data_IF_651992064752
#
_entry.id   IF_651992064752
#
_cell.length_a   1.000
_cell.length_b   1.000
_cell.length_c   1.000
_cell.angle_alpha   90.00
_cell.angle_beta   90.00
_cell.angle_gamma   90.00
#
_symmetry.space_group_name_H-M   'P 1'
#
loop_
_entity.id
_entity.type
_entity.pdbx_description
1 polymer ?
#
# COMPACT_ATOMS: atom_id res chain seq x y z
N UNK A 1 41.79 -3.63 46.30
CA UNK A 1 42.60 -2.91 47.32
C UNK A 1 43.16 -1.76 46.30
N UNK A 2 43.76 -2.36 45.06
CA UNK A 2 44.37 -1.52 44.69
C UNK A 2 44.30 -0.30 43.99
N UNK A 3 43.28 -0.01 43.56
CA UNK A 3 42.16 0.84 43.01
C UNK A 3 42.18 2.07 44.05
N UNK A 4 42.10 1.60 45.06
CA UNK A 4 41.44 2.97 46.44
C UNK A 4 43.45 3.05 46.33
N UNK A 5 44.66 2.11 46.72
CA UNK A 5 45.84 2.79 46.63
C UNK A 5 46.21 3.85 45.36
N UNK A 6 46.11 3.81 44.41
CA UNK A 6 46.25 4.03 42.97
C UNK A 6 45.95 5.78 43.30
N UNK A 7 44.57 5.59 43.49
CA UNK A 7 43.81 6.87 43.49
C UNK A 7 44.16 7.71 44.99
N UNK A 8 44.64 7.25 45.71
CA UNK A 8 45.12 7.70 46.88
C UNK A 8 46.51 8.56 46.84
N UNK A 9 47.75 7.81 46.17
CA UNK A 9 48.51 7.97 45.45
C UNK A 9 48.58 9.14 44.40
N UNK A 10 47.43 9.09 43.63
CA UNK A 10 47.60 10.46 42.45
C UNK A 10 46.81 11.25 43.19
N UNK A 11 45.90 11.28 43.91
CA UNK A 11 45.92 12.77 44.96
C UNK A 11 46.78 13.02 45.65
N UNK A 12 47.84 12.62 46.46
CA UNK A 12 48.88 12.98 46.99
C UNK A 12 49.67 13.60 45.84
N UNK A 13 50.43 12.77 44.50
CA UNK A 13 50.98 13.32 43.42
C UNK A 13 50.08 15.04 43.44
N UNK A 14 48.81 15.45 42.96
CA UNK A 14 48.07 16.10 42.50
C UNK A 14 48.11 17.08 43.25
N UNK A 15 48.01 17.33 44.56
CA UNK A 15 48.45 17.88 46.11
C UNK A 15 49.66 19.19 45.95
N UNK A 16 50.84 18.35 45.28
CA UNK A 16 52.30 18.64 45.56
C UNK A 16 52.26 19.20 46.86
N UNK A 17 52.57 20.41 47.61
CA UNK A 17 52.94 21.40 48.91
C UNK A 17 51.92 22.07 49.39
N UNK A 18 50.63 21.72 48.58
CA UNK A 18 49.73 22.97 49.35
C UNK A 18 48.69 22.39 49.36
N UNK A 19 48.17 21.77 50.31
CA UNK A 19 47.43 20.41 50.74
C UNK A 19 45.92 20.41 50.62
N UNK A 20 45.51 21.61 49.69
CA UNK A 20 44.07 21.78 49.51
C UNK A 20 43.53 21.25 48.00
N UNK A 21 43.09 20.61 47.71
CA UNK A 21 42.38 19.97 46.81
C UNK A 21 40.99 20.72 47.18
N UNK A 22 40.33 21.00 46.17
CA UNK A 22 39.30 21.43 46.45
C UNK A 22 38.74 20.48 45.28
N UNK A 23 38.18 19.62 45.44
CA UNK A 23 36.89 19.13 44.82
C UNK A 23 35.68 20.14 44.38
N UNK A 24 35.97 20.40 43.67
CA UNK A 24 33.93 21.31 42.56
C UNK A 24 33.90 19.91 42.49
N UNK A 25 33.13 19.23 43.19
CA UNK A 25 31.83 18.62 42.56
C UNK A 25 30.46 19.17 41.89
N UNK A 26 31.10 19.84 40.05
CA UNK A 26 30.75 19.56 38.98
C UNK A 26 29.71 18.50 39.15
N UNK A 27 29.09 17.81 39.84
CA UNK A 27 27.94 16.99 39.23
C UNK A 27 27.48 17.67 37.78
N UNK A 28 27.85 16.97 36.58
CA UNK A 28 27.43 16.53 35.85
C UNK A 28 26.48 15.22 35.91
N UNK A 29 25.45 16.05 36.71
CA UNK A 29 24.37 15.01 36.52
C UNK A 29 23.73 15.08 35.85
N UNK A 30 23.97 13.60 35.05
CA UNK A 30 22.80 13.48 33.93
C UNK A 30 21.74 12.88 34.76
N UNK A 31 21.07 14.17 35.36
CA UNK A 31 19.58 14.32 35.31
C UNK A 31 19.55 13.41 34.41
N UNK A 32 18.90 12.59 34.64
CA UNK A 32 18.33 11.71 33.36
C UNK A 32 16.99 12.29 33.27
N UNK A 33 16.54 14.05 32.97
CA UNK A 33 15.43 14.08 32.70
C UNK A 33 14.74 13.09 31.70
N UNK A 34 13.13 13.71 31.90
CA UNK A 34 12.60 12.98 30.58
C UNK A 34 13.17 12.94 29.29
N UNK A 35 13.50 11.50 29.21
CA UNK A 35 13.66 10.89 27.81
C UNK A 35 13.16 11.78 27.20
N UNK A 36 13.89 12.08 25.70
CA UNK A 36 13.59 12.63 24.23
C UNK A 36 12.32 12.00 23.97
N UNK A 37 11.93 10.94 24.12
CA UNK A 37 10.76 10.30 23.21
C UNK A 37 9.71 10.64 25.04
N UNK A 38 9.85 10.59 25.74
CA UNK A 38 8.87 10.90 27.27
C UNK A 38 8.47 12.43 26.54
N UNK A 39 9.12 13.49 26.28
CA UNK A 39 8.99 15.04 25.72
C UNK A 39 8.12 14.70 24.36
N UNK A 40 7.76 13.71 24.05
CA UNK A 40 6.76 13.76 22.84
C UNK A 40 5.53 13.20 23.00
N UNK A 41 5.61 12.91 24.18
CA UNK A 41 4.16 13.52 24.98
C UNK A 41 3.56 14.28 25.82
N UNK A 42 4.84 15.38 26.31
CA UNK A 42 4.34 16.51 26.55
C UNK A 42 3.63 17.30 26.37
N UNK A 43 2.74 18.52 26.49
CA UNK A 43 2.19 19.92 26.12
C UNK A 43 3.55 20.49 26.14
N UNK A 44 3.58 21.45 24.68
CA UNK A 44 2.60 21.08 23.27
C UNK A 44 2.79 19.83 22.53
N UNK A 45 3.34 19.09 22.54
CA UNK A 45 4.12 18.27 21.50
C UNK A 45 3.31 17.22 21.37
N UNK A 46 2.53 16.92 22.43
CA UNK A 46 1.54 15.68 22.62
C UNK A 46 0.33 15.91 20.84
N UNK A 47 0.17 17.16 21.02
CA UNK A 47 -0.82 17.13 19.60
C UNK A 47 0.06 17.30 18.31
N UNK A 48 1.07 17.35 18.22
CA UNK A 48 2.10 16.75 16.78
C UNK A 48 2.29 15.51 17.01
N UNK A 49 2.66 14.72 18.12
CA UNK A 49 2.88 13.62 17.86
C UNK A 49 1.07 12.61 17.98
N UNK A 50 0.22 13.12 18.26
CA UNK A 50 -0.95 12.69 17.89
C UNK A 50 -1.29 12.69 16.58
N UNK A 51 -1.23 13.77 15.55
CA UNK A 51 -1.42 14.37 14.71
C UNK A 51 -0.50 13.74 13.55
N UNK A 52 1.04 13.33 14.32
CA UNK A 52 1.80 12.69 13.13
C UNK A 52 0.97 11.02 13.48
N UNK A 53 1.05 10.31 14.45
CA UNK A 53 0.21 9.10 14.37
C UNK A 53 -0.86 8.74 13.59
N UNK A 54 -1.50 9.38 13.59
CA UNK A 54 -3.23 9.67 12.69
C UNK A 54 -2.84 9.76 11.45
N UNK A 55 -1.88 10.49 10.75
CA UNK A 55 -1.18 10.03 9.74
C UNK A 55 -0.35 9.19 9.48
N UNK A 56 0.21 8.44 9.85
CA UNK A 56 1.02 6.90 9.63
C UNK A 56 -0.06 5.86 9.57
N UNK A 57 -1.32 6.33 10.77
CA UNK A 57 -2.23 5.17 10.69
C UNK A 57 -3.28 5.15 9.20
N UNK A 58 -3.22 6.76 8.75
CA UNK A 58 -3.85 6.73 7.34
C UNK A 58 -3.31 6.21 6.55
N UNK A 59 -1.50 6.54 6.45
CA UNK A 59 -0.97 6.20 5.27
C UNK A 59 -0.45 4.59 5.45
N UNK A 60 -0.48 3.92 7.01
CA UNK A 60 -0.82 2.11 7.17
C UNK A 60 -1.85 2.12 6.32
N UNK A 61 -2.89 2.39 6.62
CA UNK A 61 -4.09 1.66 6.09
C UNK A 61 -4.36 2.30 4.32
N UNK A 62 -3.71 2.93 4.12
CA UNK A 62 -3.66 3.43 2.35
C UNK A 62 -2.70 2.36 1.92
N UNK A 63 -1.88 2.03 2.20
CA UNK A 63 -0.72 1.45 2.09
C UNK A 63 -1.19 -0.46 1.92
N UNK A 64 -1.65 -0.83 3.10
CA UNK A 64 -2.31 -1.57 3.32
C UNK A 64 -3.60 -2.33 2.03
N UNK A 65 -4.61 -1.54 1.94
CA UNK A 65 -5.19 -1.36 1.23
C UNK A 65 -4.44 -0.96 -0.69
N UNK A 66 -3.50 -0.59 -0.90
CA UNK A 66 -3.06 0.00 -2.21
C UNK A 66 -2.13 -1.48 -2.89
N UNK A 67 -1.46 -2.59 -1.63
CA UNK A 67 -1.24 -3.81 -2.19
C UNK A 67 -1.80 -4.87 -2.49
N UNK A 68 -3.59 -4.71 -1.70
CA UNK A 68 -4.77 -5.54 -1.86
C UNK A 68 -4.11 -7.01 -0.81
N UNK A 69 -5.15 -7.25 -0.42
CA UNK A 69 -5.40 -9.16 0.10
C UNK A 69 -4.68 -9.48 -0.58
N UNK A 70 -3.31 -10.06 -0.37
CA UNK A 70 -2.46 -11.80 -1.28
C UNK A 70 -3.79 -12.41 -1.90
N UNK A 71 -3.79 -12.40 -2.79
CA UNK A 71 -4.62 -13.25 -3.67
C UNK A 71 -4.57 -14.98 -2.73
N UNK A 72 -5.56 -15.02 -2.20
CA UNK A 72 -6.19 -16.44 -0.87
C UNK A 72 -6.12 -17.18 -2.33
N UNK A 73 -5.38 -18.42 -2.79
CA UNK A 73 -5.69 -19.21 -3.28
C UNK A 73 -6.88 -19.91 -2.35
N UNK A 74 -8.37 -20.23 -2.84
CA UNK A 74 -9.53 -20.41 -2.32
C UNK A 74 -9.14 -21.65 -1.88
N UNK A 75 -8.45 -22.38 -0.53
CA UNK A 75 -8.64 -23.24 -0.55
C UNK A 75 -9.40 -23.43 0.81
N UNK A 76 -10.62 -23.01 1.19
CA UNK A 76 -11.29 -23.38 2.48
C UNK A 76 -12.20 -22.65 2.84
N UNK A 77 -12.48 -21.33 2.30
CA UNK A 77 -13.54 -20.70 3.28
C UNK A 77 -14.74 -21.00 3.54
N UNK A 78 -15.15 -21.52 5.08
CA UNK A 78 -16.00 -21.54 5.62
C UNK A 78 -17.02 -20.70 4.96
N UNK A 79 -18.61 -21.36 5.00
CA UNK A 79 -19.40 -21.20 3.86
C UNK A 79 -20.06 -19.86 5.02
N UNK A 80 -19.34 -19.45 5.85
CA UNK A 80 -20.49 -18.51 6.72
C UNK A 80 -19.51 -17.35 6.65
N UNK A 81 -18.44 -16.94 6.48
CA UNK A 81 -17.11 -15.91 5.95
C UNK A 81 -17.69 -15.48 4.73
N UNK A 82 -17.39 -16.63 3.99
CA UNK A 82 -17.84 -16.19 2.20
C UNK A 82 -19.08 -15.41 2.20
N UNK A 83 -20.09 -15.84 3.14
CA UNK A 83 -21.89 -15.25 2.77
C UNK A 83 -21.51 -13.86 3.48
N UNK A 84 -20.75 -13.82 4.36
CA UNK A 84 -20.96 -12.14 4.70
C UNK A 84 -19.82 -10.99 3.72
N UNK A 85 -18.90 -11.85 3.61
CA UNK A 85 -17.58 -10.90 2.33
C UNK A 85 -18.71 -11.29 1.13
N UNK A 86 -19.69 -11.83 0.77
CA UNK A 86 -19.88 -11.57 -0.66
C UNK A 86 -21.18 -10.70 -0.41
N UNK A 87 -21.57 -10.55 1.00
CA UNK A 87 -22.82 -9.81 1.36
C UNK A 87 -22.40 -8.20 0.96
N UNK A 88 -21.10 -7.92 1.72
CA UNK A 88 -20.16 -6.67 2.07
C UNK A 88 -19.47 -6.36 0.85
N UNK A 89 -19.17 -7.18 0.12
CA UNK A 89 -18.45 -6.79 -1.57
C UNK A 89 -19.78 -6.98 -2.58
N UNK A 90 -21.03 -7.62 -2.47
CA UNK A 90 -21.86 -6.71 -3.31
C UNK A 90 -22.32 -5.63 -2.82
N UNK A 91 -22.61 -5.26 -1.16
CA UNK A 91 -22.58 -3.90 -0.96
C UNK A 91 -21.60 -2.66 -1.25
N UNK A 92 -20.14 -2.73 -1.44
CA UNK A 92 -19.17 -2.17 -2.15
C UNK A 92 -19.39 -2.53 -3.59
N UNK A 93 -19.55 -3.14 -3.93
CA UNK A 93 -20.04 -3.16 -5.49
C UNK A 93 -21.12 -2.19 -6.21
N UNK A 94 -22.30 -2.05 -5.09
CA UNK A 94 -23.27 -1.09 -5.14
C UNK A 94 -23.07 0.06 -5.36
N UNK A 95 -21.71 0.35 -5.38
CA UNK A 95 -21.49 1.91 -4.74
C UNK A 95 -20.83 2.20 -6.19
N UNK A 96 -20.66 3.80 -6.54
CA UNK A 96 -20.13 4.14 -8.33
C UNK A 96 -18.86 3.75 -8.46
N UNK A 97 -18.29 3.10 -7.05
CA UNK A 97 -17.07 2.07 -7.48
C UNK A 97 -16.81 0.83 -8.58
N UNK A 98 -18.02 0.09 -8.31
CA UNK A 98 -18.23 -1.11 -9.51
C UNK A 98 -17.96 -0.61 -11.00
N UNK A 99 -17.99 0.43 -11.51
CA UNK A 99 -18.52 1.82 -12.97
C UNK A 99 -16.77 1.38 -12.86
N UNK A 100 -16.13 2.18 -12.47
CA UNK A 100 -14.92 2.97 -12.44
C UNK A 100 -14.10 1.43 -12.52
N UNK A 101 -14.59 0.35 -11.41
CA UNK A 101 -13.56 -1.00 -11.53
C UNK A 101 -13.69 -1.54 -13.08
N UNK A 102 -14.77 -1.25 -13.56
CA UNK A 102 -14.99 -2.38 -14.99
C UNK A 102 -14.07 -1.60 -15.49
N UNK A 103 -14.09 -0.20 -15.89
CA UNK A 103 -13.53 0.77 -17.02
C UNK A 103 -11.38 0.71 -16.42
N UNK A 104 -11.08 0.15 -14.92
CA UNK A 104 -10.25 -0.34 -14.88
C UNK A 104 -9.66 -1.79 -15.03
N UNK A 105 -10.39 -2.44 -15.03
CA UNK A 105 -10.12 -3.74 -15.45
C UNK A 105 -10.52 -4.01 -16.83
N UNK A 106 -11.00 -3.43 -17.89
CA UNK A 106 -10.46 -3.55 -19.43
C UNK A 106 -9.20 -2.84 -19.27
N UNK A 107 -8.88 -1.55 -18.90
CA UNK A 107 -7.72 -0.79 -19.25
C UNK A 107 -6.22 -1.99 -18.92
N UNK A 108 -6.67 -2.93 -17.33
CA UNK A 108 -5.85 -3.96 -17.40
C UNK A 108 -5.27 -5.24 -18.42
N UNK A 109 -6.72 -5.68 -18.43
CA UNK A 109 -6.57 -6.74 -19.47
C UNK A 109 -6.22 -6.51 -20.49
N UNK A 110 -6.06 -5.67 -21.41
CA UNK A 110 -5.57 -4.73 -22.35
C UNK A 110 -4.00 -4.46 -22.63
N UNK A 111 -3.96 -3.89 -21.15
CA UNK A 111 -2.47 -4.11 -20.99
C UNK A 111 -1.41 -5.55 -20.84
N UNK A 112 -2.30 -6.46 -20.27
CA UNK A 112 -1.78 -7.99 -19.86
C UNK A 112 -1.56 -8.71 -21.11
N UNK A 113 -2.57 -8.54 -21.96
CA UNK A 113 -2.62 -9.11 -23.32
C UNK A 113 -1.68 -8.56 -24.59
N UNK A 114 -1.40 -7.35 -24.38
CA UNK A 114 -0.69 -6.52 -25.12
C UNK A 114 0.68 -6.79 -24.90
N UNK A 115 1.19 -7.02 -23.37
CA UNK A 115 2.90 -7.48 -22.88
C UNK A 115 2.87 -8.68 -23.12
N UNK A 116 1.77 -9.21 -22.84
CA UNK A 116 2.23 -11.12 -23.55
C UNK A 116 2.20 -10.94 -24.91
N UNK A 117 1.72 -10.43 -25.91
CA UNK A 117 2.01 -10.71 -27.02
C UNK A 117 3.07 -9.38 -27.75
N UNK A 118 3.66 -8.76 -27.10
CA UNK A 118 4.99 -7.37 -27.11
C UNK A 118 4.40 -6.48 -28.27
N UNK A 119 3.23 -6.42 -28.00
CA UNK A 119 3.26 -5.00 -28.63
C UNK A 119 3.61 -3.66 -28.64
N UNK A 120 3.80 -2.95 -29.69
CA UNK A 120 4.25 -1.65 -29.59
C UNK A 120 2.97 -0.49 -29.30
N UNK A 121 3.47 0.59 -28.35
CA UNK A 121 2.60 1.02 -28.01
C UNK A 121 1.99 1.58 -26.71
N UNK A 122 2.60 3.55 -25.96
CA UNK A 122 2.63 3.14 -24.99
C UNK A 122 1.22 3.33 -24.35
N UNK A 123 -0.18 4.07 -25.32
CA UNK A 123 -1.37 4.37 -24.61
C UNK A 123 -2.46 3.45 -24.97
N UNK A 124 -3.45 3.31 -24.11
CA UNK A 124 -4.36 2.55 -24.16
C UNK A 124 -5.13 2.40 -25.76
N UNK A 125 -5.53 3.58 -26.51
CA UNK A 125 -5.97 3.67 -27.60
C UNK A 125 -5.19 2.70 -28.94
N UNK A 126 -3.66 3.23 -28.92
CA UNK A 126 -2.67 2.24 -29.67
C UNK A 126 -2.67 0.96 -29.29
N UNK A 127 -2.88 0.39 -28.18
CA UNK A 127 -3.05 -0.97 -27.65
C UNK A 127 -4.49 -1.76 -28.07
N UNK A 128 -5.42 -1.20 -28.33
CA UNK A 128 -6.85 -1.47 -28.77
C UNK A 128 -6.50 -1.81 -30.23
N UNK A 129 -5.88 -0.88 -31.20
CA UNK A 129 -5.90 -0.99 -32.71
C UNK A 129 -5.13 -2.00 -32.69
N UNK A 130 -3.55 -2.17 -32.30
CA UNK A 130 -3.06 -2.71 -32.34
C UNK A 130 -3.32 -4.06 -32.62
N UNK A 131 -3.93 -4.86 -31.22
CA UNK A 131 -4.86 -5.75 -30.85
C UNK A 131 -5.78 -6.13 -31.48
N UNK A 132 -6.48 -5.35 -32.32
CA UNK A 132 -7.01 -5.48 -33.50
C UNK A 132 -6.73 -5.71 -34.72
N UNK A 133 -6.05 -5.10 -35.06
CA UNK A 133 -5.33 -5.24 -36.34
C UNK A 133 -4.61 -6.37 -36.38
N UNK A 134 -4.44 -6.96 -35.36
CA UNK A 134 -3.25 -8.76 -35.33
C UNK A 134 -3.79 -9.60 -34.96
N UNK A 135 -5.32 -9.26 -34.51
CA UNK A 135 -6.39 -10.86 -33.44
C UNK A 135 -7.25 -10.91 -35.03
N UNK A 136 -7.39 -10.33 -35.80
CA UNK A 136 -8.48 -10.31 -37.14
C UNK A 136 -9.32 -10.55 -36.64
N UNK A 137 -10.36 -11.66 -36.91
CA UNK A 137 -11.79 -11.95 -36.44
C UNK A 137 -12.08 -12.06 -35.14
N UNK A 138 -10.82 -12.39 -34.39
CA UNK A 138 -11.03 -12.33 -32.60
C UNK A 138 -11.38 -11.09 -31.87
N UNK A 139 -10.78 -9.90 -32.76
CA UNK A 139 -10.43 -8.84 -32.20
C UNK A 139 -11.88 -8.20 -31.78
N UNK A 140 -11.91 -8.03 -30.64
CA UNK A 140 -13.14 -7.75 -29.90
C UNK A 140 -12.84 -6.45 -29.09
N UNK A 141 -11.55 -5.99 -29.16
CA UNK A 141 -10.99 -5.38 -28.22
C UNK A 141 -11.08 -3.82 -28.20
N UNK A 142 -11.64 -3.23 -28.81
CA UNK A 142 -12.28 -1.99 -29.59
C UNK A 142 -14.02 -1.98 -29.34
N UNK A 143 -14.31 -2.86 -29.44
CA UNK A 143 -15.78 -3.26 -29.05
C UNK A 143 -16.07 -3.32 -27.55
N UNK A 144 -15.38 -3.94 -26.63
CA UNK A 144 -15.44 -4.51 -25.19
C UNK A 144 -14.73 -2.89 -24.88
N UNK A 145 -14.00 -2.12 -24.88
CA UNK A 145 -13.60 -1.11 -24.20
C UNK A 145 -14.19 0.22 -24.84
N UNK A 146 -14.79 -0.12 -25.96
CA UNK A 146 -16.32 0.89 -25.87
C UNK A 146 -17.18 0.59 -25.01
N UNK A 147 -17.95 -0.07 -24.97
CA UNK A 147 -19.13 -0.61 -23.92
C UNK A 147 -18.58 -0.84 -22.52
N UNK A 148 -17.48 -1.12 -21.43
CA UNK A 148 -17.08 -0.66 -20.89
C UNK A 148 -17.00 0.96 -20.30
N UNK A 149 -15.99 1.74 -21.37
CA UNK A 149 -16.44 3.43 -21.40
C UNK A 149 -17.78 3.48 -20.92
N UNK A 150 -18.49 3.30 -21.70
CA UNK A 150 -20.13 3.29 -22.07
C UNK A 150 -21.11 2.78 -20.72
N UNK A 151 -20.63 1.92 -20.33
CA UNK A 151 -21.11 1.59 -18.56
C UNK A 151 -20.65 1.99 -18.03
N UNK A 152 -19.32 2.41 -17.79
CA UNK A 152 -18.71 3.47 -16.67
C UNK A 152 -19.66 4.75 -16.63
N UNK A 153 -19.97 5.30 -17.92
CA UNK A 153 -20.67 6.90 -17.95
C UNK A 153 -21.75 6.68 -17.69
N UNK A 154 -23.02 5.90 -18.08
CA UNK A 154 -24.11 5.75 -17.97
C UNK A 154 -24.40 5.13 -16.40
N UNK A 155 -25.52 6.74 -15.86
CA UNK A 155 -25.79 6.60 -14.79
C UNK A 155 -26.85 5.58 -14.29
N UNK A 156 -27.27 4.57 -14.70
CA UNK A 156 -28.19 3.68 -14.75
C UNK A 156 -28.20 2.10 -14.89
N UNK A 157 -26.59 2.06 -15.17
CA UNK A 157 -26.17 0.79 -15.66
C UNK A 157 -26.93 -0.23 -14.49
N UNK A 158 -27.55 -1.32 -14.72
CA UNK A 158 -28.17 -2.39 -14.00
C UNK A 158 -26.67 -3.12 -13.50
N UNK A 159 -25.99 -3.33 -12.00
CA UNK A 159 -25.51 -4.19 -11.79
C UNK A 159 -25.13 -5.82 -12.47
N UNK A 160 -26.14 -6.32 -13.16
CA UNK A 160 -25.75 -7.76 -13.72
C UNK A 160 -25.22 -7.21 -14.99
N UNK A 161 -25.44 -5.94 -16.05
CA UNK A 161 -24.80 -6.11 -16.95
C UNK A 161 -23.17 -5.23 -16.60
N UNK A 162 -23.12 -5.35 -15.36
CA UNK A 162 -21.32 -4.45 -15.51
C UNK A 162 -20.93 -5.84 -15.04
N UNK A 163 -21.60 -6.95 -14.25
CA UNK A 163 -21.04 -8.24 -14.13
C UNK A 163 -20.76 -8.97 -15.59
N UNK A 164 -21.76 -8.93 -16.19
CA UNK A 164 -21.81 -9.94 -17.59
C UNK A 164 -20.39 -9.41 -18.35
N UNK A 165 -20.20 -8.01 -18.53
CA UNK A 165 -19.33 -7.29 -19.43
C UNK A 165 -18.10 -7.69 -18.87
N UNK A 166 -18.26 -7.77 -16.97
CA UNK A 166 -16.78 -8.20 -16.67
C UNK A 166 -16.73 -9.86 -17.06
N UNK A 167 -17.20 -10.58 -17.14
CA UNK A 167 -17.56 -11.40 -17.84
C UNK A 167 -16.92 -11.92 -19.19
N UNK A 168 -17.77 -11.41 -20.01
CA UNK A 168 -16.69 -11.13 -21.60
C UNK A 168 -15.43 -10.93 -21.22
N UNK A 169 -14.93 -9.84 -20.68
CA UNK A 169 -13.62 -9.11 -20.69
C UNK A 169 -12.81 -10.31 -20.37
N UNK A 170 -12.86 -11.34 -18.96
CA UNK A 170 -12.37 -12.09 -18.87
C UNK A 170 -12.37 -13.10 -19.75
N UNK A 171 -13.07 -13.60 -20.55
CA UNK A 171 -13.12 -14.52 -21.47
C UNK A 171 -12.11 -14.65 -22.49
N UNK A 172 -12.81 -12.92 -23.09
CA UNK A 172 -11.85 -12.79 -24.59
C UNK A 172 -10.12 -12.44 -23.86
N UNK A 173 -10.04 -12.51 -22.59
CA UNK A 173 -8.51 -12.36 -22.29
C UNK A 173 -7.87 -13.56 -22.19
N UNK A 174 -8.43 -14.49 -21.46
CA UNK A 174 -8.17 -15.98 -21.12
C UNK A 174 -7.89 -16.62 -23.24
N UNK A 175 -9.05 -16.34 -23.98
CA UNK A 175 -9.04 -16.40 -25.51
C UNK A 175 -7.56 -16.17 -25.90
N UNK A 176 -7.56 -15.18 -26.16
CA UNK A 176 -5.82 -14.23 -26.10
C UNK A 176 -4.87 -14.79 -25.55
N UNK A 177 -5.07 -14.93 -24.65
CA UNK A 177 -3.61 -15.56 -24.04
C UNK A 177 -3.35 -16.76 -24.32
N UNK A 178 -4.54 -17.62 -24.82
CA UNK A 178 -4.20 -19.17 -25.00
C UNK A 178 -3.95 -19.25 -26.34
N UNK A 179 -4.66 -18.63 -27.54
CA UNK A 179 -3.65 -18.18 -28.36
C UNK A 179 -2.78 -18.80 -29.16
N UNK A 180 -1.56 -18.64 -27.91
CA UNK A 180 -0.27 -18.83 -27.94
C UNK A 180 0.77 -19.71 -28.03
N UNK A 181 -0.13 -21.00 -28.19
CA UNK A 181 -0.10 -22.13 -28.24
C UNK A 181 -0.11 -22.76 -29.79
#
# INVERSE_FOLDING_TARGET
>A
GENALFATELIEFLAGDDRRIVFDEAFAGSVTGPSAFARLFELPWLALTLSFGALVIVIGFAALNRFGTPREDMAGIAAGRASLIGATARLNLFEDSGRAALARYMRHSLRAVATGRRAPGTTDVERVTWLDKRAGANAKAATLNHDADALSKSGASEPKAILNHAQHIHAWRTEMQNERD
#
